data_IF_091012997111
#
_entry.id   IF_091012997111
#
_cell.length_a   1.000
_cell.length_b   1.000
_cell.length_c   1.000
_cell.angle_alpha   90.00
_cell.angle_beta   90.00
_cell.angle_gamma   90.00
#
_symmetry.space_group_name_H-M   'P 1'
#
loop_
_entity.id
_entity.type
_entity.pdbx_description
1 polymer ?
#
# COMPACT_ATOMS: atom_id res chain seq x y z
N UNK A 1 20.27 11.97 20.67
CA UNK A 1 21.26 10.78 21.06
C UNK A 1 21.06 9.46 19.99
N UNK A 2 21.97 8.90 19.72
CA UNK A 2 22.08 8.16 18.72
C UNK A 2 21.47 6.94 18.70
N UNK A 3 20.99 6.55 19.88
CA UNK A 3 21.21 5.13 20.59
C UNK A 3 19.46 5.26 20.14
N UNK A 4 18.71 6.22 20.44
CA UNK A 4 16.52 6.35 19.46
C UNK A 4 16.48 6.71 18.01
N UNK A 5 17.81 6.65 17.57
CA UNK A 5 17.64 6.55 16.12
C UNK A 5 17.16 5.62 15.32
N UNK A 6 15.86 5.63 14.72
CA UNK A 6 14.82 4.26 13.69
C UNK A 6 15.63 5.35 12.47
N UNK A 7 15.96 4.23 11.50
CA UNK A 7 15.43 4.36 9.80
C UNK A 7 14.43 4.77 9.82
N UNK A 8 13.54 3.91 9.75
CA UNK A 8 11.83 4.63 9.30
C UNK A 8 11.51 5.72 9.83
N UNK A 9 12.14 7.18 10.99
CA UNK A 9 12.27 8.00 11.15
C UNK A 9 12.56 9.14 9.94
N UNK A 10 13.40 8.89 9.07
CA UNK A 10 14.29 9.69 8.02
C UNK A 10 13.73 8.77 6.71
N UNK A 11 13.43 7.73 6.33
CA UNK A 11 12.76 7.15 5.65
C UNK A 11 11.35 6.65 5.28
N UNK A 12 10.88 7.93 5.11
CA UNK A 12 9.11 7.77 5.02
C UNK A 12 8.79 8.19 3.56
N UNK A 13 7.67 7.36 3.43
CA UNK A 13 6.46 6.80 2.47
C UNK A 13 5.92 7.95 2.22
N UNK A 14 5.27 8.65 1.21
CA UNK A 14 4.24 9.68 1.26
C UNK A 14 3.35 9.29 -0.22
N UNK A 15 2.37 9.37 -0.19
CA UNK A 15 1.61 8.43 -1.19
C UNK A 15 0.90 9.83 -1.37
N UNK A 16 1.32 10.70 -2.55
CA UNK A 16 0.62 11.78 -3.44
C UNK A 16 0.12 11.68 -4.12
N UNK A 17 -1.29 11.65 -4.40
CA UNK A 17 -2.17 12.02 -5.20
C UNK A 17 -2.20 12.55 -6.68
N UNK A 18 -1.40 11.72 -8.14
CA UNK A 18 -1.18 11.86 -8.98
C UNK A 18 -1.82 13.01 -9.55
N UNK A 19 -2.86 13.39 -9.25
CA UNK A 19 -3.47 14.92 -9.92
C UNK A 19 -4.32 16.34 -9.14
N UNK A 20 -4.34 15.33 -7.46
CA UNK A 20 -4.75 16.24 -6.38
C UNK A 20 -4.33 16.73 -5.65
N UNK A 21 -2.72 15.89 -5.29
CA UNK A 21 -1.68 15.75 -3.99
C UNK A 21 -0.91 17.14 -4.47
N UNK A 22 -0.54 17.85 -5.67
CA UNK A 22 -0.18 19.15 -5.34
C UNK A 22 -0.79 20.15 -6.23
N UNK A 23 -2.23 20.19 -5.35
CA UNK A 23 -2.84 21.09 -6.30
C UNK A 23 -2.54 22.88 -5.41
N UNK A 24 -1.70 22.80 -4.65
CA UNK A 24 -1.64 23.88 -3.73
C UNK A 24 -2.78 24.47 -3.28
N UNK A 25 -3.81 23.55 -2.51
CA UNK A 25 -5.00 23.89 -1.71
C UNK A 25 -4.76 22.73 -0.99
N UNK A 26 -4.23 22.88 0.30
CA UNK A 26 -4.01 21.96 1.71
C UNK A 26 -5.39 21.39 1.66
N UNK A 27 -6.13 22.00 1.74
CA UNK A 27 -7.26 20.85 2.26
C UNK A 27 -7.82 20.13 1.05
N UNK A 28 -7.27 20.10 -0.59
CA UNK A 28 -7.44 19.26 -1.15
C UNK A 28 -6.32 18.32 -0.95
N UNK A 29 -4.90 19.09 -0.66
CA UNK A 29 -4.09 17.50 -0.51
C UNK A 29 -4.08 17.05 0.96
N UNK A 30 -4.85 17.49 1.85
CA UNK A 30 -5.49 16.68 3.20
C UNK A 30 -6.60 15.27 2.56
N UNK A 31 -7.03 16.07 1.75
CA UNK A 31 -8.23 14.94 1.39
C UNK A 31 -7.66 13.42 0.54
N UNK A 32 -6.83 13.74 -0.51
CA UNK A 32 -6.11 12.91 -1.16
C UNK A 32 -4.56 12.13 -0.91
N UNK A 33 -4.10 12.58 -0.71
CA UNK A 33 -2.55 12.30 -0.11
C UNK A 33 -2.97 11.61 1.36
N UNK A 34 -1.82 10.33 1.45
CA UNK A 34 -1.51 9.46 2.83
C UNK A 34 0.08 9.83 2.86
N UNK A 35 0.01 9.75 4.15
CA UNK A 35 1.33 9.96 4.81
C UNK A 35 1.75 10.79 5.60
N UNK A 36 3.10 11.45 5.96
CA UNK A 36 4.21 10.17 5.69
C UNK A 36 4.26 8.90 6.50
N UNK A 37 4.61 8.29 5.99
CA UNK A 37 4.67 6.80 6.65
C UNK A 37 6.07 6.44 6.94
N UNK A 38 6.42 5.83 8.37
CA UNK A 38 7.78 4.65 8.37
C UNK A 38 8.07 3.89 7.51
N UNK A 39 8.98 3.40 6.69
CA UNK A 39 8.75 2.55 5.90
C UNK A 39 10.73 1.79 5.81
N UNK A 40 10.21 0.55 6.21
CA UNK A 40 11.86 0.16 5.96
C UNK A 40 12.27 -0.64 4.50
N UNK A 41 13.11 -0.93 4.35
CA UNK A 41 13.75 -1.35 2.99
C UNK A 41 14.94 -0.01 2.60
N UNK A 42 15.33 0.15 1.34
CA UNK A 42 16.55 0.87 0.83
C UNK A 42 16.68 0.46 -1.14
N UNK A 43 17.34 0.71 -1.62
CA UNK A 43 17.57 0.97 -3.01
C UNK A 43 18.05 -0.63 -3.33
N UNK A 44 19.06 -1.11 -2.86
CA UNK A 44 19.22 -2.44 -2.53
C UNK A 44 19.39 -3.90 -1.60
N UNK A 45 17.92 -3.51 -1.45
CA UNK A 45 17.45 -4.77 -0.53
C UNK A 45 16.49 -5.26 -0.88
N UNK A 46 15.87 -6.51 -0.61
CA UNK A 46 14.95 -7.10 -1.15
C UNK A 46 13.41 -6.45 -1.09
N UNK A 47 13.18 -5.63 -0.07
CA UNK A 47 12.64 -4.79 0.37
C UNK A 47 12.99 -3.34 -0.33
N UNK A 48 12.89 -3.39 -1.68
CA UNK A 48 13.25 -2.30 -2.53
C UNK A 48 12.39 -1.34 -2.45
N UNK A 49 12.94 -0.33 -1.61
CA UNK A 49 12.31 1.17 -1.40
C UNK A 49 13.43 2.17 -1.47
N UNK A 50 13.56 2.61 -2.90
CA UNK A 50 14.51 3.33 -2.99
C UNK A 50 14.47 4.80 -2.95
N UNK A 51 15.16 5.67 -2.74
CA UNK A 51 15.24 6.67 -1.94
C UNK A 51 16.34 7.87 -2.49
N UNK A 52 16.17 9.63 -2.11
CA UNK A 52 17.37 10.10 -2.90
C UNK A 52 18.03 10.87 -1.68
N UNK A 53 19.45 10.94 -1.85
CA UNK A 53 19.78 11.66 -0.95
C UNK A 53 19.43 13.03 -0.81
N UNK A 54 19.27 13.65 -1.99
CA UNK A 54 18.56 15.15 -2.29
C UNK A 54 17.87 15.41 -1.59
N UNK A 55 16.68 14.84 -1.77
CA UNK A 55 15.24 14.78 -0.91
C UNK A 55 15.31 13.89 0.38
N UNK A 56 15.54 14.43 1.49
CA UNK A 56 16.23 13.54 2.20
C UNK A 56 15.68 12.38 2.44
N UNK A 57 15.92 10.78 2.29
CA UNK A 57 15.77 9.47 2.17
C UNK A 57 14.02 9.42 1.86
N UNK A 58 13.25 9.98 1.42
CA UNK A 58 12.07 10.06 1.13
C UNK A 58 11.88 9.09 0.09
N UNK A 59 10.98 7.83 0.08
CA UNK A 59 10.57 7.18 -0.18
C UNK A 59 9.89 7.56 -1.95
N UNK A 60 10.84 7.42 -3.13
CA UNK A 60 10.81 7.51 -4.37
C UNK A 60 9.73 6.54 -5.66
N UNK A 61 10.21 5.15 -4.94
CA UNK A 61 9.87 4.02 -5.85
C UNK A 61 9.39 2.86 -4.55
N UNK A 62 8.58 1.64 -5.17
CA UNK A 62 8.16 0.91 -3.89
C UNK A 62 7.65 -0.13 -4.83
N UNK A 63 7.69 -1.67 -4.04
CA UNK A 63 7.38 -2.95 -4.89
C UNK A 63 5.41 -2.15 -4.67
N UNK A 64 5.14 -1.97 -5.66
CA UNK A 64 3.08 -1.31 -5.71
C UNK A 64 2.86 -2.72 -5.16
N UNK A 65 3.05 -4.19 -5.92
CA UNK A 65 2.45 -5.25 -5.40
C UNK A 65 3.64 -6.42 -4.93
N UNK A 66 2.77 -7.18 -3.79
CA UNK A 66 3.56 -8.75 -3.44
C UNK A 66 2.79 -10.03 -3.67
N UNK A 67 2.85 -10.93 -4.10
CA UNK A 67 2.40 -11.95 -4.18
C UNK A 67 3.04 -13.36 -3.96
N UNK A 68 2.64 -13.94 -3.57
CA UNK A 68 3.08 -15.21 -2.90
C UNK A 68 2.25 -16.47 -3.88
N UNK A 69 2.29 -17.15 -4.62
CA UNK A 69 1.33 -18.00 -5.49
C UNK A 69 1.71 -19.88 -5.48
N UNK A 70 1.05 -20.38 -4.57
CA UNK A 70 1.08 -21.85 -4.12
C UNK A 70 0.20 -22.25 -5.34
N UNK A 71 1.01 -22.99 -6.17
CA UNK A 71 0.87 -23.72 -7.24
C UNK A 71 -0.28 -24.99 -7.16
N UNK A 72 -0.08 -25.34 -5.68
CA UNK A 72 -0.37 -26.74 -5.44
C UNK A 72 -1.48 -26.31 -4.89
N UNK A 73 -2.18 -25.49 -4.36
CA UNK A 73 -3.49 -25.13 -3.97
C UNK A 73 -3.39 -23.43 -3.79
N UNK A 74 -4.57 -23.10 -4.95
CA UNK A 74 -4.26 -21.65 -5.35
C UNK A 74 -5.44 -20.82 -4.14
N UNK A 75 -6.08 -21.63 -3.29
CA UNK A 75 -7.06 -21.13 -2.65
C UNK A 75 -5.58 -20.30 -0.69
N UNK A 76 -4.54 -21.17 -0.60
CA UNK A 76 -3.18 -20.91 -0.10
C UNK A 76 -2.43 -19.90 -0.44
N UNK A 77 -2.72 -19.29 -1.87
CA UNK A 77 -2.09 -17.84 -2.41
C UNK A 77 -2.31 -16.30 -1.65
N UNK A 78 -1.62 -15.56 -1.46
CA UNK A 78 -1.52 -14.35 -0.82
C UNK A 78 -1.51 -13.06 -1.74
N UNK A 79 -1.75 -11.86 -1.12
CA UNK A 79 -1.21 -10.97 -1.99
C UNK A 79 -1.04 -9.30 -1.14
N UNK A 80 -0.34 -8.45 -1.68
CA UNK A 80 -0.86 -7.21 -1.17
C UNK A 80 0.03 -6.04 -2.05
N UNK A 81 -1.11 -5.07 -2.47
CA UNK A 81 -1.05 -3.81 -2.68
C UNK A 81 -0.52 -2.69 -1.72
N UNK A 82 0.05 -1.73 -2.03
CA UNK A 82 0.28 -0.89 -1.33
C UNK A 82 -0.68 0.35 -0.50
N UNK A 83 -1.84 0.54 -1.65
CA UNK A 83 -2.65 1.66 -1.02
C UNK A 83 -4.21 1.07 -0.63
N UNK A 84 -5.27 1.18 -0.88
CA UNK A 84 -6.27 -0.01 -0.71
C UNK A 84 -6.79 -0.38 -2.16
N UNK A 85 -7.86 -0.92 -2.55
CA UNK A 85 -8.65 -0.57 -3.69
C UNK A 85 -9.22 0.02 -4.47
N UNK A 86 -9.46 0.66 -3.33
CA UNK A 86 -10.29 2.38 -4.17
C UNK A 86 -10.04 2.86 -4.37
N UNK A 87 -10.55 3.83 -5.77
CA UNK A 87 -9.77 5.34 -5.74
C UNK A 87 -10.40 6.50 -5.20
N UNK A 88 -11.86 6.09 -4.41
CA UNK A 88 -12.31 7.27 -3.78
C UNK A 88 -11.77 7.70 -2.20
N UNK A 89 -11.03 8.96 -1.85
CA UNK A 89 -10.75 9.45 -0.74
C UNK A 89 -11.46 9.04 0.20
N UNK A 90 -12.96 8.97 0.52
CA UNK A 90 -13.36 8.43 1.70
C UNK A 90 -14.26 6.65 1.86
N UNK A 91 -13.85 6.19 1.00
CA UNK A 91 -14.28 4.92 1.06
C UNK A 91 -13.08 4.01 1.89
N UNK A 92 -13.65 2.89 2.44
CA UNK A 92 -12.83 2.20 3.32
C UNK A 92 -11.80 1.44 2.79
N UNK A 93 -12.21 0.74 1.48
CA UNK A 93 -11.02 0.36 1.58
C UNK A 93 -9.92 1.49 0.43
N UNK A 94 -9.73 2.76 0.77
CA UNK A 94 -8.69 3.82 0.13
C UNK A 94 -7.30 3.39 0.20
N UNK A 95 -6.99 3.26 1.77
CA UNK A 95 -5.78 3.38 2.43
C UNK A 95 -5.73 2.29 3.29
N UNK A 96 -6.58 1.36 3.64
CA UNK A 96 -6.85 0.02 4.43
C UNK A 96 -5.75 -0.60 4.51
N UNK A 97 -4.84 -1.02 3.25
CA UNK A 97 -3.47 -1.64 2.93
C UNK A 97 -2.46 -1.41 3.39
N UNK A 98 -2.40 0.30 3.46
CA UNK A 98 -0.77 0.82 3.88
C UNK A 98 -0.71 0.26 5.24
N UNK A 99 -0.66 -0.38 6.45
CA UNK A 99 -0.17 -0.56 7.34
C UNK A 99 0.08 -2.41 6.96
N UNK A 100 -0.79 -2.42 6.23
CA UNK A 100 -0.35 -4.26 5.96
C UNK A 100 0.89 -4.35 5.46
N UNK A 101 0.75 -3.56 4.39
CA UNK A 101 1.91 -3.16 3.02
C UNK A 101 3.05 -2.65 3.95
N UNK A 102 3.15 -2.07 4.60
CA UNK A 102 4.69 -1.62 4.89
C UNK A 102 5.35 -2.77 6.28
N UNK A 103 4.57 -3.33 7.03
CA UNK A 103 4.88 -4.18 7.48
C UNK A 103 4.71 -5.70 7.20
N UNK A 104 4.86 -5.69 5.53
CA UNK A 104 5.13 -7.16 4.75
C UNK A 104 4.04 -8.22 5.33
N UNK A 105 2.80 -7.87 5.66
CA UNK A 105 1.35 -8.32 6.15
C UNK A 105 0.38 -8.69 4.57
N UNK A 106 -0.21 -10.01 4.51
CA UNK A 106 -0.43 -10.02 3.10
C UNK A 106 -2.36 -9.98 3.47
N UNK A 107 -2.42 -9.99 2.93
CA UNK A 107 -4.38 -10.36 2.40
C UNK A 107 -4.44 -11.93 1.73
N UNK A 108 -5.12 -12.73 1.84
CA UNK A 108 -5.83 -13.99 1.12
C UNK A 108 -5.74 -13.64 -0.25
N UNK A 109 -5.84 -14.26 -1.39
CA UNK A 109 -6.15 -14.28 -2.91
C UNK A 109 -7.02 -15.57 -2.87
N UNK A 110 -8.52 -15.17 -2.63
CA UNK A 110 -9.37 -16.00 -2.66
C UNK A 110 -9.74 -16.62 -3.73
N UNK A 111 -9.53 -17.72 -4.49
CA UNK A 111 -9.94 -18.37 -5.78
C UNK A 111 -11.07 -19.40 -5.69
N UNK A 112 -11.35 -20.09 -4.79
CA UNK A 112 -12.14 -20.96 -5.21
C UNK A 112 -13.51 -19.96 -4.83
N UNK A 113 -14.93 -20.09 -5.91
CA UNK A 113 -15.86 -19.36 -5.55
C UNK A 113 -16.81 -19.49 -4.15
N UNK A 114 -16.25 -20.76 -3.44
CA UNK A 114 -17.03 -20.86 -2.07
C UNK A 114 -16.54 -19.41 -1.17
N UNK A 115 -14.89 -19.49 -1.45
CA UNK A 115 -14.49 -18.69 -0.56
C UNK A 115 -14.57 -17.35 -0.63
N UNK A 116 -14.87 -16.98 -1.94
CA UNK A 116 -15.02 -15.49 -2.53
C UNK A 116 -16.40 -15.26 -1.86
N UNK A 117 -17.28 -15.88 -1.78
CA UNK A 117 -18.60 -15.99 -1.77
C UNK A 117 -18.85 -15.64 -0.02
N UNK A 118 -18.10 -16.69 0.83
CA UNK A 118 -18.48 -16.53 2.15
C UNK A 118 -17.88 -14.82 2.82
N UNK A 119 -16.55 -14.43 1.91
CA UNK A 119 -15.98 -13.52 2.05
C UNK A 119 -16.45 -11.97 1.46
N UNK A 120 -17.54 -11.94 0.55
CA UNK A 120 -17.86 -10.94 -0.15
C UNK A 120 -18.32 -10.12 0.62
N UNK A 121 -18.18 -8.80 0.41
CA UNK A 121 -18.41 -7.28 1.23
C UNK A 121 -19.75 -7.16 0.78
N UNK A 122 -19.78 -7.40 -0.51
CA UNK A 122 -21.14 -6.55 -1.59
C UNK A 122 -21.10 -7.38 -2.78
N UNK A 123 -22.40 -7.36 -3.20
CA UNK A 123 -22.48 -8.33 -4.57
C UNK A 123 -23.21 -7.75 -6.00
N UNK A 124 -22.96 -7.24 -7.01
CA UNK A 124 -23.72 -6.21 -7.70
C UNK A 124 -24.15 -7.69 -8.41
N UNK A 125 -25.03 -7.44 -9.12
CA UNK A 125 -25.31 -8.14 -10.64
C UNK A 125 -25.35 -7.42 -11.44
N UNK A 126 -24.81 -7.20 -12.23
CA UNK A 126 -24.79 -6.79 -13.93
C UNK A 126 -26.21 -7.66 -14.97
N UNK A 127 -27.09 -6.88 -15.45
CA UNK A 127 -28.07 -7.29 -16.07
C UNK A 127 -27.99 -6.51 -17.59
N UNK A 128 -28.29 -7.17 -18.73
CA UNK A 128 -28.17 -6.62 -20.16
C UNK A 128 -29.18 -5.49 -20.06
#
# INVERSE_FOLDING_TARGET
DFNDWRWGDLHTIYFQHATLGRSGISLIENIFNRGPFPTHGSESVVQKTCWSVNQPYEVLCIPALRQVIDLSDLSNSMMIHSVGQSGHPFHPHYDDFIDKWRNIQYVPMWFDQKDIRDNAEGILTLTP
#
